data_IF_641556788792
#
_entry.id   IF_641556788792
#
_cell.length_a   1.000
_cell.length_b   1.000
_cell.length_c   1.000
_cell.angle_alpha   90.00
_cell.angle_beta   90.00
_cell.angle_gamma   90.00
#
_symmetry.space_group_name_H-M   'P 1'
#
loop_
_entity.id
_entity.type
_entity.pdbx_description
1 polymer ?
#
# COMPACT_ATOMS: atom_id res chain seq x y z
N UNK A 1 -19.32 2.06 2.05
CA UNK A 1 -20.43 2.34 0.96
C UNK A 1 -19.88 1.56 -0.25
N UNK A 2 -20.43 0.20 -0.11
CA UNK A 2 -20.08 -1.03 -1.45
C UNK A 2 -21.47 -0.35 -2.63
N UNK A 3 -20.83 -0.48 -4.03
CA UNK A 3 -21.40 0.25 -4.84
C UNK A 3 -21.37 -0.86 -6.07
N UNK A 4 -22.54 -1.69 -5.89
CA UNK A 4 -23.16 -2.68 -6.93
C UNK A 4 -22.73 -2.61 -8.22
N UNK A 5 -20.96 -3.66 -8.90
CA UNK A 5 -21.01 -3.43 -10.33
C UNK A 5 -22.23 -4.30 -11.42
N UNK A 6 -23.15 -2.91 -12.00
CA UNK A 6 -23.99 -3.50 -12.98
C UNK A 6 -23.73 -4.28 -13.98
N UNK A 7 -23.44 -5.42 -14.42
CA UNK A 7 -22.70 -6.05 -15.23
C UNK A 7 -23.60 -6.27 -16.70
N UNK A 8 -23.74 -5.34 -17.60
CA UNK A 8 -24.68 -5.26 -18.74
C UNK A 8 -23.69 -6.45 -19.72
N UNK A 9 -24.16 -7.26 -19.73
CA UNK A 9 -23.86 -8.39 -21.18
C UNK A 9 -24.06 -8.36 -22.11
N UNK A 10 -23.23 -7.69 -22.95
CA UNK A 10 -23.13 -7.90 -24.53
C UNK A 10 -23.28 -9.28 -25.38
N UNK A 11 -24.07 -9.69 -25.90
CA UNK A 11 -23.78 -10.95 -25.99
C UNK A 11 -23.83 -10.83 -27.43
N UNK A 12 -22.57 -11.85 -27.30
CA UNK A 12 -21.46 -12.43 -28.69
C UNK A 12 -22.55 -13.81 -29.30
N UNK A 13 -22.66 -14.05 -30.23
CA UNK A 13 -22.99 -15.20 -30.58
C UNK A 13 -22.51 -16.27 -30.65
N UNK A 14 -22.72 -17.00 -30.02
CA UNK A 14 -22.12 -18.44 -30.20
C UNK A 14 -22.26 -18.98 -32.03
N UNK A 15 -21.50 -19.14 -32.98
CA UNK A 15 -20.94 -19.99 -34.11
C UNK A 15 -20.61 -21.08 -33.49
N UNK A 16 -21.61 -22.31 -33.77
CA UNK A 16 -21.17 -23.87 -33.57
C UNK A 16 -20.25 -23.71 -34.84
N UNK A 17 -19.23 -24.33 -35.40
CA UNK A 17 -18.67 -25.08 -36.04
C UNK A 17 -18.30 -26.48 -35.72
N UNK A 18 -19.16 -27.45 -36.42
CA UNK A 18 -18.95 -28.96 -36.14
C UNK A 18 -18.42 -29.14 -37.22
N UNK A 19 -17.00 -29.75 -36.55
CA UNK A 19 -15.46 -30.82 -37.56
C UNK A 19 -15.62 -31.97 -36.92
N UNK A 20 -16.51 -33.31 -37.38
CA UNK A 20 -16.04 -34.58 -37.35
C UNK A 20 -15.09 -35.03 -37.88
N UNK A 21 -13.94 -35.69 -37.75
CA UNK A 21 -13.40 -36.82 -38.15
C UNK A 21 -13.30 -37.76 -37.54
N UNK A 22 -13.03 -38.68 -37.81
CA UNK A 22 -12.95 -40.02 -37.45
C UNK A 22 -11.17 -40.78 -38.07
N UNK A 23 -10.60 -42.13 -37.15
CA UNK A 23 -10.08 -42.74 -37.74
C UNK A 23 -7.80 -42.31 -36.97
N UNK A 24 -7.71 -43.20 -36.79
CA UNK A 24 -7.70 -44.05 -36.01
C UNK A 24 -6.04 -44.75 -35.19
N UNK A 25 -6.55 -46.10 -34.47
CA UNK A 25 -5.48 -46.12 -33.13
C UNK A 25 -4.00 -46.62 -33.70
N UNK A 26 -2.76 -46.46 -32.60
CA UNK A 26 -2.01 -47.62 -32.64
C UNK A 26 -1.62 -47.62 -31.24
N UNK A 27 -1.81 -49.19 -30.38
CA UNK A 27 -1.42 -49.46 -29.61
C UNK A 27 0.10 -50.11 -29.02
N UNK A 28 0.63 -49.99 -28.12
CA UNK A 28 1.46 -50.85 -27.48
C UNK A 28 1.78 -50.58 -26.19
N UNK A 29 1.26 -51.55 -25.18
CA UNK A 29 1.77 -51.99 -24.22
C UNK A 29 3.12 -52.60 -23.62
N UNK A 30 4.06 -52.71 -22.36
CA UNK A 30 3.62 -52.93 -21.71
C UNK A 30 4.60 -53.09 -20.26
N UNK A 31 4.66 -52.99 -18.93
CA UNK A 31 5.99 -53.74 -17.96
C UNK A 31 7.17 -53.58 -17.74
N UNK A 32 8.07 -53.98 -17.04
CA UNK A 32 8.03 -54.39 -15.62
C UNK A 32 8.35 -53.88 -14.31
N UNK A 33 8.59 -54.28 -13.32
CA UNK A 33 9.56 -54.06 -12.33
C UNK A 33 10.71 -54.45 -12.09
N UNK A 34 11.73 -53.92 -11.15
CA UNK A 34 11.99 -54.63 -9.62
C UNK A 34 13.22 -53.97 -8.86
N UNK A 35 13.14 -54.06 -7.41
CA UNK A 35 13.68 -53.80 -6.58
C UNK A 35 15.35 -53.32 -6.56
N UNK A 36 15.45 -52.53 -5.25
CA UNK A 36 16.40 -52.94 -4.29
C UNK A 36 16.27 -51.97 -3.11
N UNK A 37 16.22 -53.35 -1.98
CA UNK A 37 16.30 -52.94 -0.02
C UNK A 37 17.62 -52.86 -0.18
N UNK A 38 18.26 -52.56 1.13
CA UNK A 38 17.79 -52.19 2.43
C UNK A 38 19.14 -51.14 3.38
N UNK A 39 18.84 -50.93 4.50
CA UNK A 39 18.40 -50.82 5.66
C UNK A 39 18.82 -49.97 6.84
N UNK A 40 18.05 -49.45 7.49
CA UNK A 40 18.27 -49.42 9.06
C UNK A 40 19.11 -48.46 9.42
N UNK A 41 19.79 -47.60 10.31
CA UNK A 41 19.21 -47.90 11.93
C UNK A 41 20.30 -46.09 12.69
N UNK A 42 19.42 -45.82 13.06
CA UNK A 42 18.53 -45.28 14.62
C UNK A 42 19.15 -45.34 15.84
N UNK A 43 18.83 -44.30 16.59
CA UNK A 43 19.14 -44.06 17.99
C UNK A 43 20.52 -43.29 18.75
N UNK A 44 20.49 -42.56 19.28
CA UNK A 44 21.50 -42.07 20.21
C UNK A 44 21.08 -42.38 21.68
N UNK A 45 21.68 -42.85 22.61
CA UNK A 45 21.28 -41.53 23.62
C UNK A 45 22.50 -41.66 24.89
N UNK A 46 22.31 -40.15 25.16
CA UNK A 46 22.63 -39.37 27.04
C UNK A 46 23.98 -40.16 27.54
N UNK A 47 24.45 -39.11 28.95
CA UNK A 47 24.29 -38.46 29.38
C UNK A 47 25.35 -37.09 30.06
N UNK A 48 24.88 -35.94 30.55
CA UNK A 48 25.37 -35.42 31.76
C UNK A 48 26.71 -36.05 32.54
N UNK A 49 28.01 -35.25 33.04
CA UNK A 49 27.60 -34.48 34.61
C UNK A 49 28.42 -33.84 34.57
N UNK A 50 27.88 -32.32 35.44
CA UNK A 50 28.56 -31.40 36.66
C UNK A 50 29.72 -31.90 37.13
N UNK A 51 30.87 -30.51 37.42
CA UNK A 51 31.10 -29.59 38.39
C UNK A 51 32.51 -29.80 38.67
N UNK A 52 32.83 -28.52 38.72
CA UNK A 52 32.55 -27.15 40.33
C UNK A 52 33.83 -26.06 40.27
N UNK A 53 33.20 -25.19 40.22
CA UNK A 53 33.70 -23.71 41.43
C UNK A 53 35.72 -24.10 41.38
N UNK A 54 36.41 -22.97 41.27
CA UNK A 54 36.10 -21.80 42.55
C UNK A 54 37.05 -20.42 41.64
N UNK A 55 36.95 -19.46 41.65
CA UNK A 55 37.76 -18.31 41.82
C UNK A 55 37.48 -16.85 41.46
N UNK A 56 37.99 -15.81 41.99
CA UNK A 56 37.13 -14.36 42.15
C UNK A 56 38.27 -13.75 41.37
N UNK A 57 37.43 -12.41 40.58
CA UNK A 57 38.33 -11.15 40.50
C UNK A 57 37.63 -10.37 40.39
N UNK A 58 37.63 -9.18 41.19
CA UNK A 58 36.31 -8.46 40.15
C UNK A 58 37.40 -6.90 39.86
N UNK A 59 37.16 -6.40 39.12
CA UNK A 59 38.01 -4.83 38.52
C UNK A 59 36.85 -4.29 37.45
N UNK A 60 35.78 -3.45 37.87
CA UNK A 60 35.01 -3.08 36.54
C UNK A 60 35.76 -1.59 35.77
N UNK A 61 34.98 -1.75 34.87
CA UNK A 61 35.03 -0.56 33.58
C UNK A 61 33.66 -0.55 33.25
N UNK A 62 32.98 0.43 32.77
CA UNK A 62 31.75 0.55 32.25
C UNK A 62 31.60 0.78 30.81
N UNK A 63 30.66 0.43 30.26
CA UNK A 63 30.06 0.96 28.36
C UNK A 63 30.83 1.19 27.45
N UNK A 64 30.67 0.11 26.70
CA UNK A 64 30.52 0.65 25.29
C UNK A 64 28.94 -0.15 24.24
N UNK A 65 28.33 0.90 23.87
CA UNK A 65 27.36 0.41 23.12
C UNK A 65 27.88 0.06 21.52
N UNK A 66 27.30 -1.27 21.55
CA UNK A 66 27.16 -1.84 20.23
C UNK A 66 26.85 -0.98 18.85
N UNK A 67 27.92 -0.32 18.30
CA UNK A 67 27.29 0.70 16.86
C UNK A 67 26.11 0.48 16.16
N UNK A 68 25.27 0.98 16.04
CA UNK A 68 24.00 1.08 15.09
C UNK A 68 24.56 1.07 13.60
N UNK A 69 23.65 -0.18 13.09
CA UNK A 69 24.29 -0.46 11.83
C UNK A 69 23.77 0.51 10.77
N UNK A 70 25.27 1.27 9.83
CA UNK A 70 25.23 2.09 8.77
C UNK A 70 23.91 1.70 7.94
N UNK A 71 22.64 2.58 7.14
CA UNK A 71 22.36 2.68 6.02
C UNK A 71 22.92 2.18 5.22
N UNK A 72 22.83 1.42 4.21
CA UNK A 72 23.88 1.51 2.77
C UNK A 72 23.57 2.59 2.23
N UNK A 73 24.05 3.65 1.75
CA UNK A 73 23.87 4.25 0.79
C UNK A 73 23.77 4.05 -0.53
N UNK A 74 22.78 3.52 -1.39
CA UNK A 74 22.90 3.25 -2.63
C UNK A 74 22.94 3.98 -3.66
N UNK A 75 24.05 4.59 -3.68
CA UNK A 75 24.37 5.66 -5.03
C UNK A 75 23.96 5.28 -6.15
N UNK A 76 22.71 6.28 -6.62
CA UNK A 76 22.41 6.14 -7.80
C UNK A 76 23.42 6.75 -8.71
N UNK A 77 23.31 6.13 -9.90
CA UNK A 77 23.86 6.28 -11.29
C UNK A 77 23.93 8.09 -11.36
N UNK A 78 25.00 8.88 -11.73
CA UNK A 78 24.43 9.85 -12.20
C UNK A 78 23.56 10.59 -13.21
N UNK A 79 23.42 9.42 -14.22
CA UNK A 79 22.29 9.32 -15.11
C UNK A 79 20.81 9.11 -14.79
N UNK A 80 20.87 8.48 -13.71
CA UNK A 80 19.83 8.62 -13.19
C UNK A 80 19.05 9.84 -12.43
N UNK A 81 20.17 10.02 -11.43
CA UNK A 81 20.01 11.34 -10.67
C UNK A 81 19.62 12.92 -11.36
N UNK A 82 20.19 12.87 -12.86
CA UNK A 82 19.97 13.95 -13.58
C UNK A 82 18.37 13.32 -14.32
N UNK A 83 17.96 12.69 -14.86
CA UNK A 83 16.86 12.10 -15.08
C UNK A 83 15.42 12.31 -14.28
N UNK A 84 15.64 11.88 -12.59
CA UNK A 84 15.26 12.18 -11.86
C UNK A 84 14.61 14.07 -11.17
N UNK A 85 15.46 14.84 -11.65
CA UNK A 85 15.29 16.02 -11.93
C UNK A 85 14.78 16.90 -12.96
N UNK A 86 14.91 15.95 -13.99
CA UNK A 86 14.31 16.58 -15.34
C UNK A 86 12.48 15.81 -15.20
N UNK A 87 12.31 14.57 -14.46
CA UNK A 87 11.18 14.50 -13.95
C UNK A 87 10.50 15.21 -13.21
N UNK A 88 11.47 15.22 -12.03
CA UNK A 88 10.75 16.28 -11.08
C UNK A 88 10.13 17.84 -11.61
N UNK A 89 11.21 18.68 -12.13
CA UNK A 89 11.09 19.81 -12.95
C UNK A 89 9.44 19.43 -13.97
N UNK A 90 9.26 18.70 -14.62
CA UNK A 90 7.57 18.50 -15.12
C UNK A 90 6.69 18.26 -14.38
N UNK A 91 6.74 17.38 -13.10
CA UNK A 91 6.36 17.40 -12.14
C UNK A 91 5.64 18.93 -11.40
N UNK A 92 7.04 19.59 -11.19
CA UNK A 92 6.66 21.06 -10.38
C UNK A 92 5.92 21.97 -11.59
N UNK A 93 5.84 21.67 -12.91
CA UNK A 93 5.70 22.17 -13.68
C UNK A 93 3.47 21.83 -13.87
N UNK A 94 3.54 21.11 -14.04
CA UNK A 94 1.90 20.56 -14.27
C UNK A 94 1.22 20.53 -12.59
N UNK A 95 2.14 20.90 -11.70
CA UNK A 95 1.21 20.88 -9.96
C UNK A 95 1.78 21.85 -10.04
N UNK A 96 1.96 23.16 -10.35
CA UNK A 96 1.85 24.18 -10.25
C UNK A 96 1.02 25.02 -10.85
N UNK A 97 0.80 24.42 -12.44
CA UNK A 97 -0.32 24.71 -12.92
C UNK A 97 -1.54 23.88 -13.11
N UNK A 98 -2.01 23.67 -11.92
CA UNK A 98 -3.03 22.64 -11.43
C UNK A 98 -3.31 21.57 -12.63
N UNK A 99 -2.61 21.22 -13.70
CA UNK A 99 -2.50 20.29 -14.75
C UNK A 99 -2.57 18.72 -14.58
N UNK A 100 -3.94 18.40 -14.81
CA UNK A 100 -3.79 16.71 -15.43
C UNK A 100 -2.84 16.15 -16.53
N UNK A 101 -1.96 16.93 -16.83
CA UNK A 101 -0.79 16.14 -17.71
C UNK A 101 -1.30 16.14 -19.15
N UNK A 102 -0.35 15.58 -20.03
CA UNK A 102 -0.48 15.45 -20.88
C UNK A 102 -1.31 14.30 -21.70
N UNK A 103 -1.89 13.84 -21.12
CA UNK A 103 -2.85 12.59 -21.37
C UNK A 103 -4.96 13.32 -20.48
N UNK A 104 -4.81 14.19 -19.90
CA UNK A 104 -5.74 14.30 -19.07
C UNK A 104 -5.71 13.75 -17.52
N UNK A 105 -5.16 12.48 -17.71
CA UNK A 105 -5.38 11.56 -16.61
C UNK A 105 -4.27 11.23 -15.92
N UNK A 106 -3.51 12.02 -15.41
CA UNK A 106 -2.70 12.28 -14.08
C UNK A 106 -0.90 11.56 -14.11
N UNK A 107 -1.12 10.84 -15.35
CA UNK A 107 0.72 10.73 -15.79
C UNK A 107 1.13 10.53 -17.23
N UNK A 108 2.39 10.12 -17.28
CA UNK A 108 2.90 10.07 -18.50
C UNK A 108 3.57 8.75 -19.11
N UNK A 109 4.11 7.83 -19.67
CA UNK A 109 4.65 7.49 -20.05
C UNK A 109 6.40 7.97 -20.04
N UNK A 110 7.55 7.16 -18.90
CA UNK A 110 8.79 7.94 -19.32
C UNK A 110 9.43 6.99 -20.42
N UNK A 111 9.16 5.73 -20.69
CA UNK A 111 10.07 4.52 -21.05
C UNK A 111 10.25 3.42 -20.92
N UNK A 112 11.77 3.26 -20.65
CA UNK A 112 11.55 1.41 -19.58
C UNK A 112 12.28 1.91 -18.74
N UNK A 113 11.53 0.89 -17.64
CA UNK A 113 12.06 0.89 -16.16
C UNK A 113 13.34 0.49 -15.59
N UNK A 114 13.70 1.60 -14.90
CA UNK A 114 14.96 1.60 -14.28
C UNK A 114 14.98 1.86 -12.69
N UNK A 115 14.68 0.44 -12.20
CA UNK A 115 14.96 -0.26 -11.50
C UNK A 115 16.25 -0.07 -10.47
N UNK A 116 16.02 0.40 -8.90
CA UNK A 116 17.17 -0.07 -8.37
C UNK A 116 17.17 -0.69 -6.75
N UNK A 117 18.51 -1.46 -6.53
CA UNK A 117 18.19 -2.05 -4.97
C UNK A 117 17.31 -3.29 -4.83
N UNK A 118 17.37 -4.17 -5.85
CA UNK A 118 16.22 -5.43 -5.84
C UNK A 118 17.73 -6.76 -5.56
N UNK A 119 18.73 -6.32 -5.22
CA UNK A 119 19.91 -7.03 -5.41
C UNK A 119 19.57 -7.82 -3.85
N UNK A 120 19.28 -7.65 -2.95
CA UNK A 120 18.78 -8.49 -1.48
C UNK A 120 17.62 -8.88 -0.99
N UNK A 121 16.43 -8.07 -2.44
CA UNK A 121 14.96 -8.62 -2.56
C UNK A 121 14.70 -9.87 -3.21
N UNK A 122 13.76 -10.67 -2.25
CA UNK A 122 13.69 -12.07 -2.51
C UNK A 122 11.88 -12.36 -3.04
N UNK A 123 11.81 -12.82 -3.92
CA UNK A 123 10.31 -13.05 -4.91
C UNK A 123 9.37 -13.44 -4.00
N UNK A 124 8.42 -12.14 -3.73
CA UNK A 124 7.35 -12.22 -2.60
C UNK A 124 7.84 -11.16 -1.29
N UNK A 125 8.92 -11.08 -1.51
CA UNK A 125 9.60 -9.51 -0.15
C UNK A 125 9.27 -8.38 -0.43
N UNK A 126 9.11 -7.79 0.09
CA UNK A 126 8.95 -6.38 -0.08
C UNK A 126 9.58 -5.20 0.65
N UNK A 127 9.92 -3.96 0.78
CA UNK A 127 10.78 -3.30 1.13
C UNK A 127 10.22 -1.51 1.17
N UNK A 128 9.48 -1.01 2.48
CA UNK A 128 9.10 0.32 2.32
C UNK A 128 10.04 1.33 3.07
N UNK A 129 10.63 2.36 2.26
CA UNK A 129 11.68 3.19 3.28
C UNK A 129 11.19 4.75 3.36
N UNK A 130 11.55 5.38 4.16
CA UNK A 130 11.65 6.48 4.38
C UNK A 130 12.84 7.49 4.49
N UNK A 131 12.83 8.57 3.91
CA UNK A 131 13.94 9.47 3.65
C UNK A 131 14.36 9.91 5.39
N UNK A 132 15.52 10.87 5.29
CA UNK A 132 15.78 11.91 6.19
C UNK A 132 15.02 12.68 6.60
N UNK A 133 14.07 13.42 6.23
CA UNK A 133 12.87 14.04 6.69
C UNK A 133 11.68 13.07 7.17
N UNK A 134 11.88 11.87 7.42
CA UNK A 134 10.39 11.23 7.59
C UNK A 134 9.45 11.11 6.79
N UNK A 135 9.89 11.36 5.83
CA UNK A 135 8.76 11.12 4.21
C UNK A 135 8.85 9.73 3.93
N UNK A 136 7.90 9.09 3.43
CA UNK A 136 7.86 8.31 2.21
C UNK A 136 8.50 8.33 1.09
N UNK A 137 9.44 7.19 1.25
CA UNK A 137 10.65 7.31 0.34
C UNK A 137 10.32 5.86 -0.94
N UNK A 138 11.07 5.31 -0.90
CA UNK A 138 10.75 4.47 -2.34
C UNK A 138 10.79 3.08 -1.59
N UNK A 139 9.18 2.72 -2.09
CA UNK A 139 8.56 1.63 -1.83
C UNK A 139 9.20 0.75 -3.35
N UNK A 140 9.58 -0.80 -2.21
CA UNK A 140 9.48 -2.23 -3.89
C UNK A 140 9.22 -3.03 -3.49
N UNK A 141 8.86 -4.03 -4.60
CA UNK A 141 8.71 -5.41 -4.00
C UNK A 141 8.93 -6.20 -5.45
N UNK A 142 9.21 -7.53 -5.11
CA UNK A 142 9.14 -8.41 -6.26
C UNK A 142 7.76 -9.49 -6.14
N UNK A 143 6.62 -8.39 -6.95
CA UNK A 143 5.27 -9.21 -6.72
C UNK A 143 5.37 -10.77 -7.55
N UNK A 144 4.29 -11.53 -7.20
CA UNK A 144 3.89 -12.69 -7.67
C UNK A 144 2.19 -12.68 -8.05
N UNK A 145 1.97 -13.31 -9.13
CA UNK A 145 0.80 -14.12 -9.28
C UNK A 145 0.38 -14.25 -7.91
N UNK A 146 0.45 -14.95 -7.11
CA UNK A 146 -0.19 -15.17 -5.82
C UNK A 146 -0.79 -14.25 -4.71
N UNK A 147 0.01 -12.96 -4.95
CA UNK A 147 -0.43 -11.88 -3.74
C UNK A 147 -1.58 -11.45 -4.53
N UNK A 148 -1.42 -11.12 -6.08
CA UNK A 148 -2.34 -10.40 -6.68
C UNK A 148 -4.04 -11.66 -6.41
N UNK A 149 -3.31 -12.59 -6.83
CA UNK A 149 -4.80 -14.01 -6.76
C UNK A 149 -5.82 -13.50 -5.15
N UNK A 150 -4.71 -13.61 -4.06
CA UNK A 150 -5.35 -13.80 -3.09
C UNK A 150 -6.15 -12.19 -2.30
N UNK A 151 -5.53 -11.34 -3.15
CA UNK A 151 -5.80 -9.88 -2.59
C UNK A 151 -7.36 -9.61 -3.64
N UNK A 152 -7.48 -10.74 -4.34
CA UNK A 152 -8.91 -10.62 -5.66
C UNK A 152 -10.15 -10.70 -4.49
N UNK A 153 -11.07 -9.76 -4.64
CA UNK A 153 -12.63 -9.27 -4.13
C UNK A 153 -12.85 -9.09 -2.92
N UNK A 154 -11.82 -8.54 -2.21
CA UNK A 154 -11.66 -7.78 -1.04
C UNK A 154 -11.00 -7.21 -0.47
N UNK A 155 -10.76 -6.07 0.16
CA UNK A 155 -9.88 -5.41 1.17
C UNK A 155 -9.05 -6.33 2.00
N UNK A 156 -8.09 -5.92 1.50
CA UNK A 156 -7.11 -6.45 2.92
C UNK A 156 -6.57 -6.36 3.49
N UNK A 157 -6.89 -4.74 4.08
CA UNK A 157 -6.25 -3.96 5.48
C UNK A 157 -7.33 -2.55 5.58
N UNK A 158 -6.79 -1.62 6.38
CA UNK A 158 -6.96 0.00 6.56
C UNK A 158 -6.01 0.77 6.27
N UNK A 159 -6.10 1.54 5.52
CA UNK A 159 -5.13 2.68 4.76
C UNK A 159 -4.13 3.87 6.23
N UNK A 160 -3.26 3.42 6.59
CA UNK A 160 -2.64 4.14 7.17
C UNK A 160 -2.18 5.72 6.88
N UNK A 161 -2.29 6.51 7.86
CA UNK A 161 -1.97 8.06 7.57
C UNK A 161 -0.20 8.00 6.90
N UNK A 162 -0.20 8.66 6.03
CA UNK A 162 1.24 8.65 5.61
C UNK A 162 1.69 9.59 6.64
N UNK A 163 2.83 9.82 6.57
CA UNK A 163 4.09 10.99 7.48
C UNK A 163 3.63 12.06 7.64
N UNK A 164 2.87 12.83 6.30
CA UNK A 164 2.04 14.44 6.40
C UNK A 164 0.83 14.29 6.10
N UNK A 165 -0.19 13.90 6.66
CA UNK A 165 -1.24 13.65 6.32
C UNK A 165 -1.86 14.90 6.83
N UNK A 166 -2.81 15.90 5.71
CA UNK A 166 -3.23 16.92 5.98
C UNK A 166 -4.51 16.97 7.04
N UNK A 167 -4.67 17.10 7.90
CA UNK A 167 -6.13 17.47 8.83
C UNK A 167 -6.33 18.96 8.67
N UNK A 168 -7.61 19.69 8.80
CA UNK A 168 -8.80 19.00 8.08
C UNK A 168 -8.57 18.09 6.82
N UNK A 169 -8.92 17.09 5.85
CA UNK A 169 -8.92 16.40 4.46
C UNK A 169 -9.91 17.23 3.84
N UNK A 170 -9.88 18.15 3.02
CA UNK A 170 -11.37 18.90 2.78
C UNK A 170 -12.12 18.12 1.92
N UNK A 171 -13.67 18.22 2.00
CA UNK A 171 -14.51 17.16 0.46
C UNK A 171 -14.49 18.80 -0.47
N UNK A 172 -14.15 17.96 -1.64
CA UNK A 172 -14.18 18.76 -2.37
C UNK A 172 -15.26 18.62 -3.96
N UNK A 173 -15.15 19.62 -5.00
CA UNK A 173 -15.69 18.96 -5.91
C UNK A 173 -15.09 19.66 -7.21
N UNK A 174 -14.44 18.38 -7.73
CA UNK A 174 -13.35 18.34 -9.10
C UNK A 174 -14.17 17.74 -10.56
N UNK A 175 -14.12 18.74 -11.30
CA UNK A 175 -14.43 18.80 -12.71
C UNK A 175 -12.92 18.86 -13.56
N UNK A 176 -13.18 17.19 -13.98
CA UNK A 176 -12.04 16.90 -14.88
C UNK A 176 -12.15 16.94 -15.85
N UNK A 177 -11.18 17.80 -17.03
CA UNK A 177 -11.56 18.16 -18.66
C UNK A 177 -11.98 16.95 -19.19
N UNK A 178 -10.72 15.86 -18.99
CA UNK A 178 -10.91 14.82 -19.93
C UNK A 178 -12.26 14.12 -20.05
N UNK A 179 -12.83 14.08 -18.72
CA UNK A 179 -14.36 13.65 -19.21
C UNK A 179 -15.42 14.72 -18.86
N UNK A 180 -15.46 15.50 -18.67
CA UNK A 180 -16.84 16.90 -18.69
C UNK A 180 -17.41 15.82 -17.36
N UNK A 181 -16.84 15.36 -16.10
CA UNK A 181 -17.59 14.35 -14.87
C UNK A 181 -17.00 15.60 -13.84
N UNK A 182 -18.22 15.81 -12.74
CA UNK A 182 -17.77 16.13 -11.36
C UNK A 182 -17.41 15.35 -10.39
N UNK A 183 -16.32 15.00 -9.88
CA UNK A 183 -16.12 14.19 -8.43
C UNK A 183 -16.88 14.85 -7.33
N UNK A 184 -17.74 14.29 -6.48
CA UNK A 184 -17.63 14.97 -5.18
C UNK A 184 -16.72 13.96 -4.00
N UNK A 185 -16.48 14.48 -3.07
CA UNK A 185 -15.25 13.70 -1.82
C UNK A 185 -13.88 14.58 -1.57
N UNK A 186 -13.35 13.54 -1.05
CA UNK A 186 -12.50 14.13 0.02
C UNK A 186 -11.68 14.58 -1.29
N UNK A 187 -10.72 15.73 -1.17
CA UNK A 187 -9.27 16.19 -1.90
C UNK A 187 -8.45 15.29 -1.86
N UNK A 188 -8.27 14.23 -0.89
CA UNK A 188 -6.65 13.48 -0.49
C UNK A 188 -7.23 12.36 -0.36
N UNK A 189 -6.05 11.19 -0.80
CA UNK A 189 -6.82 10.04 -0.12
C UNK A 189 -5.20 9.67 0.00
N UNK A 190 -4.99 8.46 0.99
CA UNK A 190 -3.83 7.61 1.32
C UNK A 190 -3.90 6.86 0.35
N UNK A 191 -2.48 7.44 -0.74
CA UNK A 191 -2.42 7.05 -2.04
C UNK A 191 -1.24 5.81 -1.55
N UNK A 192 -1.69 4.55 -1.95
CA UNK A 192 -0.49 3.23 -1.57
C UNK A 192 0.74 3.78 -2.88
N UNK A 193 2.13 3.43 -2.77
CA UNK A 193 2.92 3.67 -3.33
C UNK A 193 3.10 2.16 -3.85
N UNK A 194 2.71 0.64 -3.57
CA UNK A 194 2.30 -0.57 -3.78
C UNK A 194 1.00 -0.73 -3.17
N UNK A 195 -0.03 -0.88 -4.24
CA UNK A 195 -1.54 -1.35 -4.01
C UNK A 195 -1.80 -2.87 -3.21
N UNK A 196 -3.04 -2.39 -2.63
CA UNK A 196 -3.57 -3.88 -1.70
C UNK A 196 -4.06 -4.68 -2.72
N UNK A 197 -3.93 -4.42 -3.82
CA UNK A 197 -4.38 -5.48 -4.75
C UNK A 197 -3.39 -6.27 -5.53
N UNK A 198 -2.12 -5.68 -5.45
CA UNK A 198 -0.96 -6.00 -5.69
C UNK A 198 -0.06 -7.11 -5.05
N UNK A 199 -0.38 -6.66 -3.67
CA UNK A 199 0.50 -7.01 -2.42
C UNK A 199 -0.52 -7.49 -1.25
N UNK A 200 -1.53 -6.89 -1.49
CA UNK A 200 -2.51 -7.53 -0.13
C UNK A 200 -2.40 -6.87 0.82
N UNK A 201 -2.36 -7.99 2.30
CA UNK A 201 -2.14 -7.48 3.53
C UNK A 201 -0.53 -6.85 3.56
N UNK A 202 0.05 -7.08 3.33
CA UNK A 202 1.64 -6.62 3.44
C UNK A 202 1.48 -5.04 2.63
N UNK A 203 0.68 -4.54 2.34
CA UNK A 203 0.49 -3.34 1.95
C UNK A 203 -0.12 -2.22 3.07
N UNK A 204 -0.16 -2.71 3.88
CA UNK A 204 -0.58 -2.03 5.02
C UNK A 204 0.22 -2.23 6.61
N UNK A 205 1.33 -2.93 6.02
CA UNK A 205 2.26 -2.97 7.37
C UNK A 205 3.22 -1.94 7.76
N UNK A 206 3.06 -0.92 6.88
CA UNK A 206 4.25 0.62 6.97
C UNK A 206 3.25 1.57 6.19
N UNK A 207 3.25 2.69 7.36
CA UNK A 207 3.09 4.01 6.68
C UNK A 207 3.56 4.82 5.65
N UNK A 208 5.01 4.11 5.28
CA UNK A 208 5.79 4.41 4.54
C UNK A 208 5.98 3.86 3.17
N UNK A 209 4.61 3.10 3.14
CA UNK A 209 3.69 2.70 1.93
C UNK A 209 2.71 3.76 1.32
N UNK A 210 2.95 4.62 1.95
CA UNK A 210 1.66 5.88 1.73
C UNK A 210 1.88 7.30 1.61
N UNK A 211 1.45 7.84 0.56
CA UNK A 211 1.73 9.05 0.44
C UNK A 211 0.37 10.05 0.40
N UNK A 212 0.23 11.24 0.51
CA UNK A 212 -0.56 12.30 0.55
C UNK A 212 -0.85 12.04 -1.12
N UNK A 213 -1.70 11.52 -1.52
CA UNK A 213 -2.20 11.91 -2.92
C UNK A 213 -3.25 12.36 -3.18
N UNK A 214 -3.59 13.38 -4.07
CA UNK A 214 -4.92 13.82 -4.87
C UNK A 214 -5.63 12.99 -4.70
N UNK A 215 -6.98 12.88 -4.99
CA UNK A 215 -7.84 11.93 -5.97
C UNK A 215 -7.64 11.12 -6.94
N UNK A 216 -7.27 12.28 -8.07
CA UNK A 216 -6.77 12.47 -9.25
C UNK A 216 -5.65 11.37 -9.34
N UNK A 217 -4.40 11.97 -8.72
CA UNK A 217 -3.36 11.35 -8.86
C UNK A 217 -3.68 9.63 -8.39
N UNK A 218 -4.47 9.12 -7.32
CA UNK A 218 -4.45 8.32 -6.88
C UNK A 218 -4.82 7.03 -8.03
N UNK A 219 -6.41 7.52 -8.48
CA UNK A 219 -7.41 6.44 -9.88
C UNK A 219 -7.58 7.62 -11.28
N UNK A 220 -6.83 8.91 -11.31
CA UNK A 220 -7.04 9.55 -12.42
C UNK A 220 -8.60 10.42 -12.71
N UNK A 221 -8.77 10.78 -13.87
CA UNK A 221 -9.91 11.63 -14.22
C UNK A 221 -10.92 10.74 -14.76
N UNK A 222 -10.62 9.39 -15.10
CA UNK A 222 -11.49 8.28 -15.79
C UNK A 222 -11.57 7.07 -14.97
N UNK A 223 -10.78 7.33 -13.71
CA UNK A 223 -10.85 6.04 -12.95
C UNK A 223 -9.90 5.06 -13.28
N UNK A 224 -9.33 4.99 -14.63
CA UNK A 224 -8.04 4.12 -15.23
C UNK A 224 -6.36 5.10 -15.62
N UNK A 225 -6.43 6.13 -14.56
CA UNK A 225 -5.43 6.92 -14.50
C UNK A 225 -4.67 7.32 -13.20
N UNK A 226 -3.54 8.27 -12.83
CA UNK A 226 -2.87 8.23 -11.76
C UNK A 226 -2.56 6.85 -11.45
N UNK A 227 -1.78 6.93 -10.37
CA UNK A 227 -1.10 5.46 -9.72
C UNK A 227 -1.98 4.12 -10.52
N UNK A 228 -3.77 4.21 -10.52
CA UNK A 228 -4.35 3.04 -11.32
C UNK A 228 -4.24 2.59 -12.56
N UNK A 229 -3.16 3.40 -13.38
CA UNK A 229 -2.84 2.54 -14.26
C UNK A 229 -1.23 1.79 -14.42
N UNK A 230 -0.83 2.65 -12.98
CA UNK A 230 1.06 1.20 -12.66
C UNK A 230 -0.20 0.26 -12.46
N UNK A 231 -0.98 0.34 -11.46
CA UNK A 231 -1.47 -1.03 -10.88
C UNK A 231 -2.05 -2.04 -12.34
N UNK A 232 -2.97 -1.27 -12.81
CA UNK A 232 -3.54 -2.21 -13.98
C UNK A 232 -2.35 -2.93 -14.62
N UNK A 233 -1.42 -1.60 -14.77
CA UNK A 233 0.00 -2.65 -16.12
C UNK A 233 0.26 -4.27 -15.63
N UNK A 234 0.08 -4.02 -14.37
CA UNK A 234 1.01 -5.88 -13.50
C UNK A 234 -0.31 -6.41 -13.18
N UNK A 235 -1.68 -5.49 -12.77
CA UNK A 235 -2.91 -7.08 -12.76
C UNK A 235 -3.56 -7.45 -14.23
N UNK A 236 -3.51 -6.38 -15.49
CA UNK A 236 -3.77 -7.13 -16.88
C UNK A 236 -2.53 -7.99 -17.29
N UNK A 237 -1.61 -8.05 -16.81
CA UNK A 237 -0.95 -9.22 -17.09
C UNK A 237 -0.69 -10.44 -16.44
N UNK A 238 -0.73 -10.36 -15.05
CA UNK A 238 -1.68 -11.51 -14.41
C UNK A 238 -2.73 -12.06 -14.63
N UNK A 239 -4.26 -10.77 -15.45
CA UNK A 239 -5.46 -11.51 -15.73
C UNK A 239 -5.07 -12.21 -17.22
N UNK A 240 -4.51 -12.12 -18.00
CA UNK A 240 -3.90 -12.62 -19.37
C UNK A 240 -3.10 -13.95 -18.92
N UNK A 241 -2.09 -13.47 -18.07
CA UNK A 241 -1.11 -14.92 -17.97
C UNK A 241 -1.83 -15.53 -16.32
N UNK A 242 -3.21 -16.28 -16.36
CA UNK A 242 -3.20 -17.01 -14.80
C UNK A 242 -2.37 -17.99 -14.62
N UNK A 243 -2.06 -18.17 -13.04
CA UNK A 243 -1.51 -19.12 -12.58
C UNK A 243 0.11 -19.06 -13.05
N UNK A 244 0.65 -18.09 -13.96
CA UNK A 244 2.36 -17.98 -13.84
C UNK A 244 2.97 -17.97 -12.97
N UNK A 245 4.12 -18.09 -12.92
CA UNK A 245 5.21 -18.08 -12.13
C UNK A 245 5.91 -16.67 -12.54
N UNK A 246 5.68 -16.16 -13.26
CA UNK A 246 6.74 -14.56 -13.60
C UNK A 246 6.31 -13.80 -12.43
N UNK A 247 6.98 -13.35 -11.95
CA UNK A 247 7.28 -12.25 -11.31
C UNK A 247 7.17 -10.41 -11.42
N UNK A 248 6.71 -9.51 -10.73
CA UNK A 248 7.07 -8.28 -11.47
C UNK A 248 7.83 -7.52 -10.54
N UNK A 249 8.99 -6.97 -10.71
CA UNK A 249 9.66 -6.20 -10.14
C UNK A 249 8.97 -4.41 -10.12
N UNK A 250 8.37 -3.91 -9.35
CA UNK A 250 7.76 -2.74 -8.91
C UNK A 250 8.45 -2.38 -7.87
N UNK A 251 8.69 -0.61 -8.43
CA UNK A 251 9.80 0.34 -7.58
C UNK A 251 8.57 1.66 -7.68
N UNK A 252 8.57 2.27 -6.85
CA UNK A 252 7.28 3.39 -6.60
C UNK A 252 8.74 4.54 -5.95
N UNK A 253 8.85 5.34 -6.47
CA UNK A 253 9.50 6.26 -5.90
C UNK A 253 9.07 7.76 -5.71
N UNK A 254 8.30 8.98 -4.71
CA UNK A 254 7.80 9.54 -4.76
C UNK A 254 8.57 11.06 -4.12
N UNK A 255 9.05 12.05 -5.45
CA UNK A 255 9.75 13.08 -5.78
C UNK A 255 9.30 14.38 -5.38
N UNK A 256 9.64 14.81 -4.03
CA UNK A 256 9.56 16.20 -3.79
C UNK A 256 10.60 17.10 -3.66
N UNK A 257 10.26 18.95 -3.84
CA UNK A 257 10.94 19.58 -3.81
C UNK A 257 11.54 20.39 -1.98
N UNK A 258 12.75 19.82 -1.96
CA UNK A 258 13.22 20.61 -1.18
C UNK A 258 12.83 19.96 0.20
N UNK A 259 12.25 20.87 1.20
CA UNK A 259 11.59 20.38 2.68
C UNK A 259 10.13 20.09 2.18
N UNK A 260 9.30 19.97 1.29
CA UNK A 260 8.35 19.61 0.74
C UNK A 260 7.51 18.43 1.42
N UNK A 261 6.27 18.53 2.26
CA UNK A 261 6.20 16.96 3.04
C UNK A 261 5.02 16.20 2.39
N UNK A 262 4.48 16.49 0.96
CA UNK A 262 3.66 16.24 0.02
C UNK A 262 4.52 16.20 -1.20
N UNK A 263 4.73 14.76 -2.08
CA UNK A 263 5.33 14.46 -3.24
C UNK A 263 4.74 15.58 -4.24
N UNK A 264 5.62 16.05 -5.39
CA UNK A 264 4.82 16.60 -6.77
C UNK A 264 4.37 15.51 -7.28
N UNK A 265 4.58 14.27 -7.36
CA UNK A 265 4.58 12.73 -8.20
C UNK A 265 5.22 11.76 -8.09
N UNK A 266 4.77 10.60 -7.95
CA UNK A 266 5.57 9.48 -8.07
C UNK A 266 6.75 8.83 -9.41
N UNK A 267 7.39 8.51 -9.57
CA UNK A 267 7.93 7.26 -10.59
C UNK A 267 7.35 6.01 -9.95
N UNK A 268 7.34 5.30 -11.25
CA UNK A 268 6.71 4.06 -10.90
C UNK A 268 7.53 2.76 -12.10
N UNK A 269 8.35 2.34 -11.31
CA UNK A 269 9.21 1.52 -12.13
C UNK A 269 8.56 -0.32 -12.55
N UNK A 270 8.02 -0.40 -13.32
CA UNK A 270 7.80 -1.74 -13.43
C UNK A 270 7.91 -2.60 -14.69
N UNK A 271 8.82 -4.00 -13.86
CA UNK A 271 9.80 -4.56 -14.72
C UNK A 271 8.96 -6.41 -14.78
N UNK A 272 8.56 -7.05 -15.31
CA UNK A 272 8.35 -8.07 -15.23
C UNK A 272 9.65 -9.19 -15.82
N UNK A 273 9.54 -10.66 -15.19
CA UNK A 273 10.99 -10.99 -15.20
C UNK A 273 10.78 -11.81 -16.66
N UNK A 274 10.09 -12.20 -17.44
CA UNK A 274 9.71 -12.18 -18.66
C UNK A 274 10.05 -11.07 -19.84
N UNK A 275 10.43 -10.48 -18.85
CA UNK A 275 10.48 -8.98 -19.79
C UNK A 275 9.10 -8.46 -20.84
N UNK A 276 7.83 -9.44 -20.54
CA UNK A 276 6.42 -8.58 -21.73
C UNK A 276 6.85 -7.15 -20.83
N UNK A 277 6.60 -6.92 -19.38
CA UNK A 277 6.32 -5.72 -18.74
C UNK A 277 8.23 -4.76 -18.68
N UNK A 278 8.04 -3.29 -19.30
CA UNK A 278 9.35 -2.83 -19.17
C UNK A 278 9.18 -1.50 -19.10
N UNK A 279 8.04 -0.67 -18.17
CA UNK A 279 8.00 0.59 -18.57
C UNK A 279 8.30 1.52 -16.97
N UNK A 280 8.58 2.88 -17.27
CA UNK A 280 8.86 3.71 -16.58
C UNK A 280 7.57 4.91 -16.45
N UNK A 281 6.65 5.05 -15.51
CA UNK A 281 4.87 5.62 -15.35
C UNK A 281 5.32 6.65 -14.83
N UNK A 282 4.99 8.10 -14.84
CA UNK A 282 5.50 9.21 -13.97
C UNK A 282 3.75 9.45 -13.60
N UNK A 283 3.44 9.80 -12.36
CA UNK A 283 2.26 9.82 -11.84
C UNK A 283 2.23 11.18 -11.26
N UNK A 284 1.16 12.13 -11.81
CA UNK A 284 1.30 13.35 -11.27
C UNK A 284 0.13 13.68 -9.80
N UNK A 285 1.16 14.32 -9.02
CA UNK A 285 0.18 14.53 -7.71
C UNK A 285 -0.57 15.61 -7.93
N UNK A 286 -1.40 16.21 -8.85
CA UNK A 286 -2.24 17.62 -9.42
C UNK A 286 -3.24 17.24 -9.18
N UNK A 287 -4.24 18.29 -8.76
CA UNK A 287 -5.67 18.32 -9.73
C UNK A 287 -5.80 19.12 -10.16
N UNK A 288 -6.93 19.45 -10.61
CA UNK A 288 -7.56 20.26 -11.35
C UNK A 288 -8.41 21.87 -10.96
N UNK A 289 -8.24 23.15 -11.13
CA UNK A 289 -8.51 23.98 -10.43
C UNK A 289 -8.49 23.86 -8.08
N UNK A 290 -7.31 23.25 -7.97
CA UNK A 290 -6.92 23.57 -6.52
C UNK A 290 -5.68 23.49 -6.28
N UNK A 291 -5.15 24.46 -6.35
CA UNK A 291 -3.88 25.01 -5.83
C UNK A 291 -3.48 24.48 -4.40
N UNK A 292 -3.18 23.42 -4.29
CA UNK A 292 -1.79 22.34 -3.55
C UNK A 292 -1.16 23.23 -2.83
N UNK A 293 -0.50 23.17 -1.44
CA UNK A 293 0.83 23.88 -1.08
C UNK A 293 1.66 22.59 -0.54
N UNK A 294 2.59 21.88 -1.49
CA UNK A 294 3.65 20.66 -1.16
C UNK A 294 4.00 21.06 0.13
N UNK A 295 4.37 22.09 0.56
CA UNK A 295 5.11 22.33 1.95
C UNK A 295 4.21 21.51 2.77
N UNK A 296 3.23 22.14 3.55
CA UNK A 296 1.74 21.41 4.32
C UNK A 296 0.87 20.99 4.19
N UNK A 297 0.15 20.00 2.67
CA UNK A 297 -0.86 19.45 2.59
C UNK A 297 -2.15 20.53 2.46
N UNK A 298 -1.65 21.69 2.51
CA UNK A 298 -3.01 22.79 2.38
C UNK A 298 -3.29 22.89 1.20
N UNK A 299 -4.44 23.44 0.70
CA UNK A 299 -4.80 24.02 -0.58
C UNK A 299 -5.87 25.71 -0.58
N UNK A 300 -5.92 25.76 -1.33
CA UNK A 300 -7.17 26.72 -1.53
C UNK A 300 -8.43 26.52 -1.72
N UNK A 301 -8.78 25.07 -2.14
CA UNK A 301 -10.21 24.55 -2.05
C UNK A 301 -11.17 25.07 -1.17
N UNK A 302 -12.04 25.48 -1.80
CA UNK A 302 -13.49 25.57 -0.76
C UNK A 302 -14.19 24.26 -1.11
N UNK A 303 -14.45 23.95 0.72
CA UNK A 303 -15.02 22.91 0.62
C UNK A 303 -16.75 22.63 -0.11
N UNK A 304 -16.97 21.52 -0.39
CA UNK A 304 -18.28 21.67 -0.94
C UNK A 304 -19.03 21.34 0.10
N UNK A 305 -19.50 21.78 0.73
CA UNK A 305 -20.83 21.53 2.19
C UNK A 305 -22.22 21.18 1.90
N UNK A 306 -22.06 21.57 0.29
CA UNK A 306 -24.06 20.84 0.28
C UNK A 306 -23.88 19.00 -0.36
N UNK A 307 -22.50 18.76 -0.62
CA UNK A 307 -22.54 17.09 -0.30
C UNK A 307 -21.72 16.44 1.26
N UNK A 308 -21.64 17.16 2.17
CA UNK A 308 -21.61 16.97 3.16
C UNK A 308 -22.96 15.96 4.05
N UNK A 309 -22.87 14.32 5.01
CA UNK A 309 -24.15 13.64 4.76
C UNK A 309 -24.25 14.50 6.30
N UNK A 310 -25.35 14.91 6.59
CA UNK A 310 -25.97 15.35 8.09
C UNK A 310 -25.44 14.97 9.09
N UNK A 311 -25.09 13.46 9.28
CA UNK A 311 -24.18 13.18 10.84
C UNK A 311 -22.81 13.86 10.81
N UNK A 312 -22.14 14.60 9.88
CA UNK A 312 -20.94 15.32 10.29
C UNK A 312 -20.73 16.75 10.91
N UNK A 313 -22.43 17.18 11.01
CA UNK A 313 -22.49 18.58 11.06
C UNK A 313 -22.53 19.43 12.92
N UNK A 314 -22.06 18.31 13.22
CA UNK A 314 -21.87 18.20 14.57
C UNK A 314 -20.56 19.02 15.14
N UNK A 315 -21.05 20.12 16.21
CA UNK A 315 -19.82 20.74 16.39
C UNK A 315 -18.96 20.33 17.76
N UNK A 316 -17.21 20.58 18.21
CA UNK A 316 -17.02 20.10 18.54
C UNK A 316 -17.47 20.06 20.28
N UNK A 317 -18.06 18.76 20.63
CA UNK A 317 -18.53 19.13 22.49
C UNK A 317 -16.82 19.25 22.98
N UNK A 318 -17.20 20.48 24.04
CA UNK A 318 -16.11 19.95 25.29
C UNK A 318 -15.65 18.98 25.65
N UNK A 319 -14.31 18.84 25.99
CA UNK A 319 -13.64 17.20 26.94
C UNK A 319 -14.34 17.57 28.32
N UNK A 320 -14.52 16.49 28.81
CA UNK A 320 -14.39 16.38 30.14
C UNK A 320 -13.89 15.81 30.22
N UNK A 321 -11.94 16.20 31.31
CA UNK A 321 -11.56 15.31 32.11
C UNK A 321 -12.01 14.81 33.33
N UNK A 322 -11.82 14.00 33.94
CA UNK A 322 -12.27 13.17 34.94
C UNK A 322 -12.01 13.61 36.56
N UNK A 323 -13.35 13.62 37.01
CA UNK A 323 -13.07 13.77 38.57
C UNK A 323 -13.73 12.60 39.11
N UNK A 324 -12.59 12.16 40.20
CA UNK A 324 -12.65 11.29 41.01
C UNK A 324 -13.29 11.70 42.40
N UNK A 325 -14.39 10.63 42.83
CA UNK A 325 -14.98 11.11 44.60
C UNK A 325 -15.41 11.87 44.94
N UNK A 326 -17.12 12.01 45.07
CA UNK A 326 -17.40 12.19 46.47
C UNK A 326 -18.04 11.62 47.16
N UNK A 327 -18.32 10.95 48.26
CA UNK A 327 -19.15 9.97 49.05
C UNK A 327 -20.40 10.53 50.06
N UNK A 328 -21.62 10.06 49.95
CA UNK A 328 -22.30 11.16 50.52
C UNK A 328 -23.20 9.46 51.28
N UNK A 329 -22.78 9.65 52.92
CA UNK A 329 -23.34 8.60 53.64
C UNK A 329 -24.94 8.73 53.88
N UNK A 330 -25.88 7.57 53.88
CA UNK A 330 -26.85 7.56 54.16
C UNK A 330 -27.61 8.22 55.96
N UNK A 331 -28.58 8.76 55.80
CA UNK A 331 -29.24 9.34 57.15
C UNK A 331 -30.17 8.54 56.78
N UNK A 332 -30.54 7.61 58.24
CA UNK A 332 -31.55 7.21 58.79
C UNK A 332 -31.74 7.38 59.70
N UNK A 333 -32.85 8.51 60.66
CA UNK A 333 -32.89 8.49 61.63
C UNK A 333 -34.30 7.77 62.40
N UNK A 334 -34.82 7.27 63.59
CA UNK A 334 -34.68 6.16 64.56
C UNK A 334 -36.28 6.33 64.43
N UNK A 335 -37.09 5.66 64.48
CA UNK A 335 -38.79 5.22 65.74
C UNK A 335 -39.15 3.93 66.04
N UNK A 336 -38.63 3.53 67.05
CA UNK A 336 -39.14 3.46 68.57
C UNK A 336 -40.74 1.96 68.21
N UNK A 337 -39.15 1.23 69.15
CA UNK A 337 -40.09 -0.04 69.95
C UNK A 337 -41.59 -0.39 69.97
N UNK A 338 -41.93 -1.78 70.23
CA UNK A 338 -42.02 -2.00 71.16
C UNK A 338 -42.44 -4.20 71.50
N UNK A 339 -42.45 -4.74 72.06
CA UNK A 339 -42.07 -6.34 71.98
C UNK A 339 -43.76 -6.37 72.04
N UNK A 340 -44.29 -7.59 72.40
CA UNK A 340 -44.28 -9.02 73.34
C UNK A 340 -44.64 -9.98 72.22
N UNK A 341 -44.04 -10.95 72.89
CA UNK A 341 -44.31 -12.75 72.63
C UNK A 341 -45.40 -13.30 72.44
N UNK A 342 -45.75 -14.52 71.85
CA UNK A 342 -47.16 -15.20 72.43
C UNK A 342 -46.21 -16.47 73.05
N UNK A 343 -47.45 -17.12 73.37
CA UNK A 343 -47.39 -18.72 74.05
C UNK A 343 -47.86 -19.76 72.96
#
# INVERSE_FOLDING_TARGET
MYIYFNKHHKLVKLTTLLVTLLTAGSILTACSLDDNSANSSDSTPVTQTSSSKHGNNTAGTQQSVTKAHQPGNTTSSPKINAQRKDILSKLVSYTNSESAGPNGNYYWLNGKARLTGFSHLGTGNYRFTSDVQGRSATARAILTYSEYQSSKGSRQGSPLDPPAWPTPNPKVAITYQLTGRTYHGYLYNRSHSIADSLLGSKSYTSKYNFTTGTRPQNTGANQNGGMRYAEETAENYWKSHPQTSTSIDYETTPLYVGNETVPRGSIVDIKSSDNTINTEVVVINSVEGIKVNYKTGSSNATPDLNHIPAAVAATPKPSHQPTKASSKTSTHSSSITKAVNGQ
#
